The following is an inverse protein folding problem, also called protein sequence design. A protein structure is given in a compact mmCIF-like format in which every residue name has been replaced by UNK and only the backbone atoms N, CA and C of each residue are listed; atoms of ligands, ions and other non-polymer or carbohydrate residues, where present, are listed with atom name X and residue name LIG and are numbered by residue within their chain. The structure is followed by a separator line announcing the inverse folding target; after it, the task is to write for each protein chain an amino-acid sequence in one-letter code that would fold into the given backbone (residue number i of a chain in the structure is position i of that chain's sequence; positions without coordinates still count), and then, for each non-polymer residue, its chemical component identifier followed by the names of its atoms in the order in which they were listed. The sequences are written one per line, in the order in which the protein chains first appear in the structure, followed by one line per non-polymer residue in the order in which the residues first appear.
data_IF_762345220191
#
_entry.id   IF_762345220191
#
_cell.length_a   1.000
_cell.length_b   1.000
_cell.length_c   1.000
_cell.angle_alpha   90.00
_cell.angle_beta   90.00
_cell.angle_gamma   90.00
#
_symmetry.space_group_name_H-M   'P 1'
#
loop_
_entity.id
_entity.type
_entity.pdbx_description
1 polymer ?
#
# COMPACT_ATOMS: atom_id res chain seq x y z
N UNK A 1 8.16 7.27 28.57
CA UNK A 1 8.19 7.31 27.68
C UNK A 1 7.13 7.48 27.25
N UNK A 2 6.86 8.31 27.08
CA UNK A 2 5.96 8.72 26.36
C UNK A 2 5.39 7.77 25.75
N UNK A 3 4.35 7.83 25.45
CA UNK A 3 3.72 7.36 24.23
C UNK A 3 4.13 7.63 23.03
N UNK A 4 5.09 7.32 22.18
CA UNK A 4 5.58 7.66 20.78
C UNK A 4 4.51 7.01 19.78
N UNK A 5 4.27 8.22 19.40
CA UNK A 5 3.25 7.82 18.29
C UNK A 5 3.92 7.95 17.15
N UNK A 6 3.38 6.59 16.38
CA UNK A 6 3.67 5.62 15.38
C UNK A 6 3.70 7.14 14.30
N UNK A 7 4.59 7.36 13.41
CA UNK A 7 4.32 7.87 12.20
C UNK A 7 4.57 7.10 11.06
N UNK A 8 3.51 7.30 9.97
CA UNK A 8 3.27 6.35 8.74
C UNK A 8 3.78 6.84 7.69
N UNK A 9 4.53 6.46 6.69
CA UNK A 9 4.27 6.89 5.24
C UNK A 9 3.62 6.21 4.37
N UNK A 10 2.81 6.48 2.97
CA UNK A 10 1.61 6.14 2.27
C UNK A 10 2.15 5.80 1.16
N UNK A 11 1.84 5.26 0.44
CA UNK A 11 1.98 4.88 -1.23
C UNK A 11 0.98 4.67 -1.69
N UNK A 12 0.86 4.82 -2.99
CA UNK A 12 -0.52 4.46 -3.53
C UNK A 12 0.28 4.32 -5.07
N UNK A 13 -0.39 2.82 -5.13
CA UNK A 13 0.46 2.13 -6.09
C UNK A 13 -0.85 1.58 -7.25
N UNK A 14 -0.62 1.66 -8.74
CA UNK A 14 -1.41 1.13 -9.76
C UNK A 14 -1.40 -0.77 -9.47
N UNK A 15 -2.89 -1.07 -9.61
CA UNK A 15 -2.46 -2.80 -9.79
C UNK A 15 -2.89 -3.21 -11.20
N UNK A 16 -1.81 -3.93 -11.63
CA UNK A 16 -2.50 -4.08 -13.43
C UNK A 16 -3.21 -5.67 -13.11
N UNK A 17 -4.08 -5.60 -13.66
CA UNK A 17 -4.89 -6.99 -13.33
C UNK A 17 -4.33 -8.42 -13.66
N UNK A 18 -3.03 -8.49 -14.76
CA UNK A 18 -2.34 -9.83 -14.66
C UNK A 18 -1.32 -10.30 -13.52
N UNK A 19 -1.12 -9.18 -12.45
CA UNK A 19 0.34 -9.30 -11.56
C UNK A 19 -0.74 -8.68 -10.24
N UNK A 20 -1.86 -8.56 -10.02
CA UNK A 20 -2.33 -8.14 -8.76
C UNK A 20 -1.06 -8.73 -7.47
N UNK A 21 -1.67 -9.84 -7.36
CA UNK A 21 -0.90 -10.55 -6.45
C UNK A 21 0.66 -10.27 -6.09
N UNK A 22 1.20 -10.32 -7.66
CA UNK A 22 2.92 -10.11 -7.41
C UNK A 22 3.08 -8.91 -6.81
N UNK A 23 2.41 -7.90 -7.66
CA UNK A 23 2.42 -6.32 -6.80
C UNK A 23 2.03 -6.49 -5.83
N UNK A 24 1.18 -7.03 -5.15
CA UNK A 24 0.76 -6.52 -3.89
C UNK A 24 1.91 -7.35 -2.79
N UNK A 25 2.87 -8.74 -3.24
CA UNK A 25 3.72 -9.47 -2.52
C UNK A 25 4.99 -8.53 -2.72
N UNK A 26 5.15 -7.62 -4.09
CA UNK A 26 6.37 -7.13 -3.66
C UNK A 26 6.40 -6.29 -3.02
N UNK A 27 5.45 -5.54 -2.52
CA UNK A 27 5.21 -4.39 -1.58
C UNK A 27 5.24 -4.53 0.09
N UNK A 28 4.51 -5.70 -0.06
CA UNK A 28 4.44 -6.68 1.14
C UNK A 28 6.05 -6.90 1.48
N UNK A 29 6.57 -7.32 0.81
CA UNK A 29 8.29 -8.29 0.97
C UNK A 29 8.95 -7.10 1.32
N UNK A 30 8.49 -5.72 1.16
CA UNK A 30 9.67 -4.52 1.39
C UNK A 30 8.86 -3.85 2.60
N UNK A 31 7.98 -3.99 3.68
CA UNK A 31 7.55 -3.93 4.96
C UNK A 31 6.01 -3.18 5.01
N UNK A 32 5.29 -3.17 3.52
CA UNK A 32 4.15 -2.36 3.39
C UNK A 32 3.52 -2.78 4.12
N UNK A 33 1.89 -2.54 4.28
CA UNK A 33 0.84 -3.35 4.74
C UNK A 33 -0.36 -2.29 4.04
N UNK A 34 -1.13 -3.46 2.97
CA UNK A 34 -1.77 -3.22 2.30
C UNK A 34 -3.36 -2.16 3.11
N UNK A 35 -3.41 -1.21 2.83
CA UNK A 35 -4.56 -0.44 3.68
C UNK A 35 -5.88 -0.44 2.96
N UNK A 36 -6.33 -0.27 1.87
CA UNK A 36 -7.24 -0.03 0.87
C UNK A 36 -7.29 -0.33 -0.10
N UNK A 37 -7.87 -0.43 -1.24
CA UNK A 37 -7.88 -0.74 -2.56
C UNK A 37 -9.44 0.13 -3.05
N UNK A 38 -9.33 1.28 -3.99
CA UNK A 38 -10.06 2.04 -4.91
C UNK A 38 -10.33 1.51 -6.35
N UNK A 39 -10.99 0.99 -6.79
CA UNK A 39 -11.55 0.98 -8.02
C UNK A 39 -12.08 2.14 -8.86
N UNK A 40 -11.28 2.64 -9.84
CA UNK A 40 -12.18 3.79 -10.79
C UNK A 40 -12.86 3.83 -11.75
N UNK A 41 -13.46 4.55 -12.28
CA UNK A 41 -14.15 3.48 -13.58
C UNK A 41 -13.26 3.85 -14.78
N UNK A 42 -12.43 5.03 -14.92
CA UNK A 42 -11.43 5.05 -15.49
C UNK A 42 -9.81 4.78 -14.58
N UNK A 43 -8.94 4.70 -15.33
CA UNK A 43 -7.85 4.45 -14.91
C UNK A 43 -7.21 3.17 -14.15
N UNK A 44 -8.37 2.30 -13.46
CA UNK A 44 -8.26 1.07 -12.93
C UNK A 44 -8.45 1.30 -11.35
N UNK A 45 -7.29 0.16 -11.26
CA UNK A 45 -7.59 -0.14 -9.65
C UNK A 45 -6.26 -0.02 -8.85
N UNK A 46 -6.30 1.17 -7.77
CA UNK A 46 -5.09 1.22 -6.99
C UNK A 46 -5.44 0.95 -5.71
N UNK A 47 -4.22 0.67 -5.32
CA UNK A 47 -3.90 0.55 -4.12
C UNK A 47 -3.15 1.19 -3.03
N UNK A 48 -3.63 1.13 -1.90
CA UNK A 48 -3.12 2.37 -0.97
C UNK A 48 -2.35 1.46 -0.08
N UNK A 49 -0.91 1.52 0.71
CA UNK A 49 0.15 0.80 1.20
C UNK A 49 0.24 2.16 2.39
N UNK A 50 0.50 1.11 3.54
CA UNK A 50 1.45 2.11 4.82
C UNK A 50 2.57 1.49 5.44
N UNK A 51 3.26 2.36 5.88
CA UNK A 51 4.47 1.34 6.81
C UNK A 51 4.84 2.29 7.73
N UNK A 52 5.31 2.00 8.97
CA UNK A 52 5.68 3.15 10.00
C UNK A 52 6.97 3.51 9.11
N UNK A 53 7.32 4.93 9.22
CA UNK A 53 8.62 5.98 9.30
C UNK A 53 9.56 5.21 10.23
N UNK A 54 10.66 4.78 9.46
CA UNK A 54 11.58 4.45 10.18
C UNK A 54 12.51 5.38 11.07
#
# INVERSE_FOLDING_TARGET
MGSAMTAWEYATVPLLPHNTKQILDNWGDDGWELVAVHTAEVGGTIAFFKRPKG
#
